data_IF_614921183213
#
_entry.id   IF_614921183213
#
_cell.length_a   1.000
_cell.length_b   1.000
_cell.length_c   1.000
_cell.angle_alpha   90.00
_cell.angle_beta   90.00
_cell.angle_gamma   90.00
#
_symmetry.space_group_name_H-M   'P 1'
#
loop_
_entity.id
_entity.type
_entity.pdbx_description
1 polymer ?
#
# COMPACT_ATOMS: atom_id res chain seq x y z
N UNK A 1 -20.91 -16.36 30.91
CA UNK A 1 -20.92 -17.32 30.14
C UNK A 1 -19.71 -16.88 29.09
N UNK A 2 -18.43 -17.31 29.27
CA UNK A 2 -17.08 -16.61 28.45
C UNK A 2 -17.24 -17.27 27.47
N UNK A 3 -17.45 -16.43 26.03
CA UNK A 3 -17.50 -16.94 24.78
C UNK A 3 -15.65 -17.62 24.00
N UNK A 4 -15.60 -19.04 24.28
CA UNK A 4 -14.46 -19.25 23.86
C UNK A 4 -14.52 -18.80 22.21
N UNK A 5 -12.80 -18.11 21.91
CA UNK A 5 -12.35 -17.48 21.34
C UNK A 5 -11.68 -18.98 20.54
N UNK A 6 -12.75 -19.59 19.21
CA UNK A 6 -11.99 -20.29 18.31
C UNK A 6 -10.57 -20.28 18.21
N UNK A 7 -9.71 -21.10 18.23
CA UNK A 7 -8.70 -21.05 18.04
C UNK A 7 -8.82 -20.86 16.35
N UNK A 8 -8.18 -19.70 15.63
CA UNK A 8 -8.16 -19.13 14.32
C UNK A 8 -7.14 -20.13 14.17
N UNK A 9 -7.71 -21.21 12.74
CA UNK A 9 -7.26 -22.05 11.87
C UNK A 9 -5.83 -21.77 11.00
N UNK A 10 -4.68 -22.43 11.36
CA UNK A 10 -3.50 -21.72 11.00
C UNK A 10 -3.74 -22.43 9.42
N UNK A 11 -3.93 -20.59 8.99
CA UNK A 11 -3.71 -20.29 7.44
C UNK A 11 -2.82 -20.68 6.40
N UNK A 12 -1.77 -21.27 6.99
CA UNK A 12 -0.68 -21.57 6.02
C UNK A 12 0.18 -20.20 5.55
N UNK A 13 -0.83 -19.36 6.20
CA UNK A 13 0.41 -18.01 6.20
C UNK A 13 1.34 -17.87 6.87
N UNK A 14 2.71 -17.64 6.14
CA UNK A 14 4.07 -17.90 7.16
C UNK A 14 4.10 -16.31 7.79
N UNK A 15 4.99 -16.50 9.23
CA UNK A 15 5.22 -15.45 10.16
C UNK A 15 6.31 -15.12 9.81
N UNK A 16 6.95 -14.07 10.42
CA UNK A 16 8.12 -13.86 10.56
C UNK A 16 8.60 -13.62 11.60
N UNK A 17 9.65 -13.84 11.97
CA UNK A 17 10.24 -13.78 12.78
C UNK A 17 10.53 -12.60 13.80
N UNK A 18 10.24 -12.31 14.71
CA UNK A 18 10.97 -11.04 15.54
C UNK A 18 11.75 -10.23 14.53
N UNK A 19 13.35 -11.17 14.66
CA UNK A 19 14.15 -10.71 14.19
C UNK A 19 13.89 -10.74 12.59
N UNK A 20 13.56 -11.25 11.66
CA UNK A 20 13.00 -11.07 10.34
C UNK A 20 12.32 -10.38 9.93
N UNK A 21 11.39 -9.69 11.18
CA UNK A 21 10.09 -8.35 10.94
C UNK A 21 11.41 -7.01 11.64
N UNK A 22 12.25 -7.02 12.03
CA UNK A 22 13.48 -6.04 12.52
C UNK A 22 14.24 -5.79 11.29
N UNK A 23 14.54 -6.81 10.68
CA UNK A 23 15.30 -7.08 9.59
C UNK A 23 14.58 -6.35 8.21
N UNK A 24 13.14 -6.77 7.89
CA UNK A 24 12.83 -6.18 7.06
C UNK A 24 12.03 -4.88 7.17
N UNK A 25 12.01 -4.20 8.78
CA UNK A 25 11.80 -2.82 8.63
C UNK A 25 13.48 -2.31 8.43
N UNK A 26 14.13 -2.78 8.94
CA UNK A 26 15.64 -2.05 9.01
C UNK A 26 15.77 -2.09 6.99
N UNK A 27 15.18 -3.28 6.49
CA UNK A 27 15.10 -3.11 4.49
C UNK A 27 14.56 -1.96 4.38
N UNK A 28 13.10 -1.72 5.01
CA UNK A 28 12.44 -0.49 4.24
C UNK A 28 13.14 0.98 4.46
N UNK A 29 13.65 0.85 5.66
CA UNK A 29 14.38 2.14 6.24
C UNK A 29 15.16 2.64 5.41
N UNK A 30 16.18 1.49 5.00
CA UNK A 30 17.41 1.75 4.16
C UNK A 30 17.19 2.24 2.55
N UNK A 31 16.12 1.49 1.68
CA UNK A 31 15.33 1.92 0.65
C UNK A 31 14.87 2.95 0.82
N UNK A 32 13.91 3.89 1.68
CA UNK A 32 13.21 4.94 1.70
C UNK A 32 14.66 5.91 2.03
N UNK A 33 15.73 5.44 3.18
CA UNK A 33 17.03 6.57 2.76
C UNK A 33 17.53 6.39 1.81
N UNK A 34 18.14 5.46 0.59
CA UNK A 34 18.16 5.71 -0.52
C UNK A 34 17.47 6.38 -1.43
N UNK A 35 16.06 6.16 -1.52
CA UNK A 35 15.39 7.18 -2.48
C UNK A 35 15.48 8.45 -2.00
N UNK A 36 15.57 9.02 -0.74
CA UNK A 36 15.63 10.53 -0.33
C UNK A 36 17.18 10.80 -0.77
N UNK A 37 18.05 9.88 -0.74
CA UNK A 37 19.41 10.99 -1.01
C UNK A 37 19.40 10.97 -2.48
N UNK A 38 18.82 9.94 -3.42
CA UNK A 38 18.67 10.11 -4.82
C UNK A 38 17.70 11.29 -5.17
N UNK A 39 16.94 12.03 -4.50
CA UNK A 39 16.22 12.72 -4.58
C UNK A 39 16.77 14.42 -3.88
N UNK A 40 17.48 14.21 -3.05
CA UNK A 40 18.19 15.19 -1.82
C UNK A 40 18.92 16.14 -3.06
N UNK A 41 18.31 17.53 -2.81
CA UNK A 41 19.35 18.51 -3.71
C UNK A 41 21.08 18.73 -2.85
N UNK A 42 20.69 18.42 -1.48
CA UNK A 42 21.71 18.59 -0.51
C UNK A 42 22.17 17.08 -0.04
N UNK A 43 21.89 15.63 -0.53
CA UNK A 43 22.74 14.57 -0.66
C UNK A 43 23.81 14.09 -0.86
N UNK A 44 24.69 13.91 -0.30
CA UNK A 44 26.21 13.33 -1.15
C UNK A 44 26.10 11.91 -1.18
N UNK A 45 27.31 11.43 -2.31
CA UNK A 45 27.37 10.00 -2.60
C UNK A 45 27.51 9.24 -1.34
N UNK A 46 27.68 9.54 -0.38
CA UNK A 46 28.90 8.78 1.13
C UNK A 46 27.15 8.41 1.86
N UNK A 47 26.10 9.32 2.00
CA UNK A 47 25.04 8.73 2.51
C UNK A 47 23.74 7.67 1.24
N UNK A 48 24.30 7.64 -0.08
CA UNK A 48 23.87 7.03 -0.70
C UNK A 48 24.59 5.60 -0.82
N UNK A 49 25.49 5.08 -0.42
CA UNK A 49 26.55 4.05 -0.60
C UNK A 49 26.28 3.58 1.10
N UNK A 50 26.23 4.58 2.33
CA UNK A 50 25.57 4.12 3.42
C UNK A 50 24.64 3.00 3.00
N UNK A 51 23.54 3.89 2.86
CA UNK A 51 21.96 2.48 2.79
C UNK A 51 22.45 1.33 1.65
N UNK A 52 22.92 1.55 0.61
CA UNK A 52 23.01 0.49 -0.53
C UNK A 52 23.78 -0.89 0.24
N UNK A 53 24.85 -0.25 1.28
CA UNK A 53 25.69 -1.44 2.09
C UNK A 53 24.77 -1.89 3.44
N UNK A 54 23.90 -1.11 3.68
CA UNK A 54 22.56 -1.64 4.89
C UNK A 54 21.64 -2.30 3.96
N UNK A 55 21.31 -2.43 2.74
CA UNK A 55 20.73 -2.94 2.02
C UNK A 55 21.37 -4.42 1.97
N UNK A 56 22.40 -4.53 1.68
CA UNK A 56 23.48 -5.76 0.85
C UNK A 56 23.88 -6.75 1.95
N UNK A 57 23.53 -6.12 3.39
CA UNK A 57 24.13 -6.61 4.84
C UNK A 57 22.77 -7.15 5.02
N UNK A 58 22.03 -7.11 4.52
CA UNK A 58 20.74 -7.60 5.19
C UNK A 58 20.04 -9.12 4.44
N UNK A 59 20.35 -10.11 5.52
CA UNK A 59 19.69 -11.65 5.18
C UNK A 59 18.26 -11.75 5.32
N UNK A 60 17.85 -11.71 4.68
CA UNK A 60 16.40 -12.47 4.74
C UNK A 60 16.03 -13.21 3.77
N UNK A 61 15.27 -13.94 3.87
CA UNK A 61 14.04 -15.21 3.29
C UNK A 61 13.46 -14.28 2.45
N UNK A 62 13.22 -14.05 1.17
CA UNK A 62 12.33 -13.21 0.26
C UNK A 62 11.39 -13.65 0.03
N UNK A 63 11.43 -14.80 0.22
CA UNK A 63 10.09 -15.99 -0.19
C UNK A 63 8.81 -15.84 0.90
N UNK A 64 9.56 -16.32 1.68
CA UNK A 64 8.69 -15.65 3.40
C UNK A 64 8.24 -14.36 3.77
N UNK A 65 8.77 -13.73 3.06
CA UNK A 65 8.87 -12.11 3.37
C UNK A 65 8.14 -11.71 2.45
N UNK A 66 8.20 -12.19 1.27
CA UNK A 66 6.76 -11.95 0.60
C UNK A 66 5.57 -12.40 0.52
N UNK A 67 5.62 -13.52 0.96
CA UNK A 67 4.25 -14.40 1.61
C UNK A 67 3.62 -14.13 2.87
N UNK A 68 4.18 -13.17 3.92
CA UNK A 68 3.89 -13.05 5.37
C UNK A 68 3.02 -11.78 5.29
N UNK A 69 2.55 -11.80 6.03
CA UNK A 69 1.13 -10.58 6.18
C UNK A 69 1.99 -9.28 6.31
N UNK A 70 2.32 -8.20 5.57
CA UNK A 70 2.65 -7.05 6.03
C UNK A 70 1.95 -6.00 6.53
N UNK A 71 1.16 -5.94 7.79
CA UNK A 71 -0.24 -5.10 8.22
C UNK A 71 1.20 -3.63 8.25
N UNK A 72 0.50 -2.84 8.02
CA UNK A 72 1.61 -1.39 8.48
C UNK A 72 1.20 -0.64 9.99
N UNK A 73 2.75 -0.28 9.97
CA UNK A 73 2.90 0.38 11.42
C UNK A 73 1.46 1.19 12.17
N UNK A 74 1.10 1.82 10.64
CA UNK A 74 0.46 3.30 10.97
C UNK A 74 -1.20 2.95 10.94
N UNK A 75 -1.49 1.52 10.70
CA UNK A 75 -3.23 0.88 10.84
C UNK A 75 -3.82 1.37 11.55
N UNK A 76 -3.07 1.54 13.28
CA UNK A 76 -4.09 2.16 13.63
C UNK A 76 -5.34 1.15 14.32
N UNK A 77 -6.80 1.69 14.40
CA UNK A 77 -8.14 0.91 14.26
C UNK A 77 -8.45 -0.16 13.05
N UNK A 78 -7.68 0.60 11.98
CA UNK A 78 -7.80 -0.18 11.01
C UNK A 78 -7.04 -1.73 10.63
N UNK A 79 -5.96 -1.79 11.41
CA UNK A 79 -5.49 -2.58 11.66
C UNK A 79 -5.63 -4.57 11.25
N UNK A 80 -7.19 -4.69 11.97
CA UNK A 80 -7.75 -5.85 11.92
C UNK A 80 -8.22 -5.83 10.59
N UNK A 81 -9.07 -4.90 9.79
CA UNK A 81 -9.81 -4.76 8.95
C UNK A 81 -8.46 -5.35 7.72
N UNK A 82 -7.32 -4.32 7.14
CA UNK A 82 -6.55 -4.46 6.57
C UNK A 82 -5.62 -6.18 6.36
N UNK A 83 -5.48 -6.29 7.97
CA UNK A 83 -4.94 -8.05 7.82
C UNK A 83 -6.41 -8.53 6.91
N UNK A 84 -7.45 -8.35 7.26
CA UNK A 84 -8.52 -9.49 6.24
C UNK A 84 -8.11 -8.75 4.89
N UNK A 85 -7.86 -7.92 4.19
CA UNK A 85 -7.47 -7.29 2.84
C UNK A 85 -6.47 -8.42 2.20
N UNK A 86 -5.58 -7.82 3.43
CA UNK A 86 -3.98 -8.45 2.89
C UNK A 86 -3.91 -10.16 3.02
N UNK A 87 -5.04 -10.97 3.72
CA UNK A 87 -5.29 -12.53 3.49
C UNK A 87 -6.18 -12.96 2.14
N UNK A 88 -7.15 -12.12 1.38
CA UNK A 88 -6.87 -12.31 -0.25
C UNK A 88 -6.08 -12.23 -0.96
N UNK A 89 -5.18 -11.74 -0.37
CA UNK A 89 -3.50 -11.48 -1.59
C UNK A 89 -2.98 -13.42 -1.68
N UNK A 90 -3.13 -13.97 -2.75
CA UNK A 90 -2.71 -15.31 -2.42
C UNK A 90 -1.11 -15.26 -2.58
N UNK A 91 0.02 -16.47 -2.28
CA UNK A 91 0.99 -16.72 -2.47
C UNK A 91 1.80 -16.15 -3.58
N UNK A 92 2.81 -15.50 -3.43
CA UNK A 92 3.41 -15.00 -5.28
C UNK A 92 3.36 -13.70 -5.26
N UNK A 93 2.28 -12.85 -4.22
CA UNK A 93 2.47 -11.70 -5.39
C UNK A 93 2.92 -10.74 -4.28
N UNK A 94 3.13 -10.75 -3.01
CA UNK A 94 3.65 -10.09 -1.85
C UNK A 94 2.50 -9.52 -0.96
N UNK A 95 2.54 -9.57 0.48
CA UNK A 95 1.23 -9.62 0.72
C UNK A 95 1.32 -8.12 1.92
N UNK A 96 1.39 -6.59 1.29
CA UNK A 96 1.61 -5.50 1.49
C UNK A 96 0.60 -4.72 0.49
N UNK A 97 0.25 -3.60 1.45
CA UNK A 97 -0.29 -2.12 1.10
C UNK A 97 0.80 -1.21 0.95
N UNK A 98 0.74 -0.54 -0.73
CA UNK A 98 1.57 0.25 -1.17
C UNK A 98 1.17 1.72 -1.51
N UNK A 99 0.25 1.91 -0.16
CA UNK A 99 -0.21 3.22 0.06
C UNK A 99 -0.56 3.38 1.23
N UNK A 100 -0.33 4.85 1.61
CA UNK A 100 -0.34 5.51 3.32
C UNK A 100 -2.15 5.66 3.83
N UNK A 101 -1.90 5.88 5.19
CA UNK A 101 -2.63 5.93 5.98
C UNK A 101 -4.10 6.63 5.60
N UNK A 102 -3.63 8.14 4.80
CA UNK A 102 -5.17 8.34 4.22
C UNK A 102 -5.99 7.59 3.16
N UNK A 103 -5.32 6.75 2.60
CA UNK A 103 -6.27 6.09 1.90
C UNK A 103 -6.62 4.39 2.40
N UNK A 104 -6.37 4.25 3.63
CA UNK A 104 -7.01 2.98 4.36
C UNK A 104 -8.34 2.63 4.39
N UNK A 105 -8.94 3.57 4.62
CA UNK A 105 -10.52 3.32 4.97
C UNK A 105 -11.08 3.12 3.67
N UNK A 106 -10.16 4.03 2.29
CA UNK A 106 -10.96 3.27 0.94
C UNK A 106 -10.65 2.27 0.56
N UNK A 107 -9.79 1.57 0.71
CA UNK A 107 -9.16 0.23 0.99
C UNK A 107 -10.07 -0.73 1.39
N UNK A 108 -10.49 -0.37 2.66
CA UNK A 108 -11.51 -1.58 3.76
C UNK A 108 -12.76 -1.39 3.02
N UNK A 109 -13.25 -0.29 2.89
CA UNK A 109 -14.23 -0.21 1.80
C UNK A 109 -14.70 -0.80 0.45
N UNK A 110 -13.45 -0.59 -0.53
CA UNK A 110 -13.37 -1.31 -1.66
C UNK A 110 -13.59 -3.05 -1.02
N UNK A 111 -12.85 -3.71 -0.13
CA UNK A 111 -12.69 -4.57 -0.27
C UNK A 111 -14.34 -4.89 0.55
N UNK A 112 -14.83 -4.59 1.45
CA UNK A 112 -16.24 -5.04 1.54
C UNK A 112 -17.65 -4.88 0.64
N UNK A 113 -17.57 -3.87 0.01
CA UNK A 113 -17.92 -3.76 -1.45
C UNK A 113 -17.59 -5.19 -2.69
N UNK A 114 -16.34 -5.10 -2.54
CA UNK A 114 -15.86 -6.60 -3.59
C UNK A 114 -16.34 -7.66 -3.01
N UNK A 115 -16.38 -8.29 -1.58
CA UNK A 115 -16.86 -8.96 -0.78
C UNK A 115 -17.93 -9.38 -0.39
N UNK A 116 -19.11 -8.54 -1.09
CA UNK A 116 -20.21 -8.33 -0.80
C UNK A 116 -20.92 -8.93 -2.65
N UNK A 117 -20.27 -9.14 -3.62
CA UNK A 117 -20.42 -8.95 -4.92
C UNK A 117 -19.63 -10.59 -4.85
N UNK A 118 -18.49 -11.13 -4.65
CA UNK A 118 -17.80 -12.20 -4.80
C UNK A 118 -16.82 -12.35 -3.23
N UNK A 119 -17.32 -13.35 -2.53
CA UNK A 119 -16.69 -13.16 -1.10
C UNK A 119 -15.40 -13.99 -1.17
N UNK A 120 -15.51 -15.01 -2.27
CA UNK A 120 -13.76 -15.64 -2.64
C UNK A 120 -12.97 -14.94 -3.33
N UNK A 121 -13.31 -13.82 -3.67
CA UNK A 121 -12.54 -13.09 -5.03
C UNK A 121 -11.19 -12.38 -4.26
N UNK A 122 -10.15 -12.57 -5.09
CA UNK A 122 -8.42 -12.79 -4.66
C UNK A 122 -8.42 -11.16 -5.05
N UNK A 123 -6.94 -11.12 -4.77
CA UNK A 123 -6.29 -9.71 -4.67
C UNK A 123 -5.13 -9.61 -5.34
N UNK A 124 -4.20 -9.38 -5.95
CA UNK A 124 -3.13 -9.57 -6.32
C UNK A 124 -2.29 -7.65 -5.73
N UNK A 125 -2.58 -7.05 -6.03
CA UNK A 125 -1.70 -5.80 -5.82
C UNK A 125 -2.50 -4.89 -5.19
N UNK A 126 -2.13 -4.05 -4.32
CA UNK A 126 -2.58 -2.64 -3.78
C UNK A 126 -1.94 -1.49 -3.68
N UNK A 127 -2.02 -0.70 -4.70
CA UNK A 127 -0.76 0.48 -4.68
C UNK A 127 -1.45 1.58 -5.47
N UNK A 128 -0.64 2.34 -5.27
CA UNK A 128 -0.58 4.08 -5.69
C UNK A 128 0.08 3.93 -6.98
N UNK A 129 -0.43 4.52 -7.94
CA UNK A 129 -0.04 4.59 -9.42
C UNK A 129 -0.63 5.51 -10.05
N UNK A 130 0.52 6.86 -10.51
CA UNK A 130 0.03 7.98 -11.40
C UNK A 130 -0.86 8.58 -10.42
N UNK A 131 -1.11 8.80 -9.30
CA UNK A 131 -1.27 9.67 -7.92
C UNK A 131 -2.70 8.42 -7.63
N UNK A 132 -3.38 7.82 -7.92
CA UNK A 132 -4.63 7.26 -7.77
C UNK A 132 -4.69 5.40 -7.15
N UNK A 133 -5.31 5.59 -6.92
CA UNK A 133 -5.37 3.84 -6.03
C UNK A 133 -5.51 2.67 -7.67
N UNK A 134 -4.86 1.76 -7.56
CA UNK A 134 -5.02 0.89 -8.28
C UNK A 134 -5.33 -0.26 -7.12
N UNK A 135 -6.53 -0.79 -7.08
CA UNK A 135 -7.05 -2.66 -6.75
C UNK A 135 -6.95 -3.23 -7.51
N UNK A 136 -6.23 -4.29 -7.62
CA UNK A 136 -6.60 -5.04 -8.55
C UNK A 136 -6.73 -6.58 -8.08
N UNK A 137 -8.31 -6.87 -8.13
CA UNK A 137 -9.24 -7.54 -7.96
C UNK A 137 -9.36 -8.86 -9.00
N UNK A 138 -9.43 -9.93 -8.57
CA UNK A 138 -9.58 -11.07 -9.09
C UNK A 138 -10.47 -11.66 -8.92
N UNK A 139 -11.49 -12.21 -10.08
CA UNK A 139 -12.77 -13.35 -9.66
C UNK A 139 -12.58 -14.23 -10.66
N UNK A 140 -13.11 -15.45 -10.40
CA UNK A 140 -13.34 -16.41 -11.24
C UNK A 140 -15.08 -16.72 -12.07
N UNK A 141 -15.75 -16.27 -11.49
CA UNK A 141 -17.37 -16.07 -11.37
C UNK A 141 -18.18 -15.37 -12.97
N UNK A 142 -16.82 -15.43 -13.89
CA UNK A 142 -17.05 -14.74 -15.40
C UNK A 142 -17.58 -13.44 -15.52
N UNK A 143 -17.50 -12.51 -16.87
CA UNK A 143 -17.50 -11.52 -16.97
C UNK A 143 -18.88 -10.67 -16.72
N UNK A 144 -19.61 -10.71 -16.20
CA UNK A 144 -20.67 -10.32 -15.42
C UNK A 144 -19.92 -9.72 -14.30
N UNK A 145 -19.67 -10.66 -13.31
CA UNK A 145 -19.09 -10.31 -12.18
C UNK A 145 -18.05 -9.58 -11.90
N UNK A 146 -16.75 -9.54 -13.38
CA UNK A 146 -15.60 -9.23 -13.26
C UNK A 146 -15.93 -7.50 -13.60
N UNK A 147 -16.89 -7.24 -14.46
CA UNK A 147 -17.48 -5.39 -14.75
C UNK A 147 -18.29 -4.92 -13.83
N UNK A 148 -19.10 -5.67 -12.71
CA UNK A 148 -19.60 -4.95 -11.45
C UNK A 148 -18.35 -5.10 -10.55
N UNK A 149 -17.49 -5.73 -10.34
CA UNK A 149 -16.22 -5.57 -9.64
C UNK A 149 -15.34 -4.41 -10.13
N UNK A 150 -15.53 -4.26 -11.27
CA UNK A 150 -14.50 -3.28 -12.10
C UNK A 150 -15.29 -1.73 -11.38
N UNK A 151 -16.50 -1.47 -11.47
CA UNK A 151 -17.24 -0.56 -11.57
C UNK A 151 -16.86 -0.42 -9.84
N UNK A 152 -16.61 -1.12 -8.77
CA UNK A 152 -16.28 -0.85 -7.53
C UNK A 152 -14.69 0.09 -7.90
N UNK A 153 -13.98 -1.02 -8.23
CA UNK A 153 -12.16 -0.21 -8.22
C UNK A 153 -11.94 1.17 -8.72
N UNK A 154 -13.03 0.85 -9.65
CA UNK A 154 -13.11 2.50 -10.71
C UNK A 154 -13.70 3.44 -10.07
N UNK A 155 -14.90 3.51 -9.34
CA UNK A 155 -15.01 4.09 -8.21
C UNK A 155 -14.08 4.80 -7.06
N UNK A 156 -13.58 3.31 -6.63
CA UNK A 156 -12.36 3.66 -5.75
C UNK A 156 -11.38 4.26 -6.03
N UNK A 157 -10.99 4.46 -7.17
CA UNK A 157 -9.63 4.77 -8.28
C UNK A 157 -10.32 6.55 -8.38
N UNK A 158 -11.36 6.93 -9.12
CA UNK A 158 -12.03 8.43 -8.83
C UNK A 158 -11.89 8.93 -7.52
N UNK A 159 -12.32 8.06 -6.52
CA UNK A 159 -12.15 9.09 -5.01
C UNK A 159 -10.82 9.26 -4.66
N UNK A 160 -9.84 8.11 -4.75
CA UNK A 160 -8.62 9.13 -4.70
C UNK A 160 -8.10 9.65 -5.12
N UNK A 161 -8.27 10.03 -6.65
CA UNK A 161 -7.89 11.40 -7.29
C UNK A 161 -7.98 12.38 -6.25
N UNK A 162 -8.86 12.57 -5.43
CA UNK A 162 -9.42 13.54 -5.00
C UNK A 162 -9.30 13.43 -3.24
N UNK A 163 -8.60 12.56 -2.29
CA UNK A 163 -8.47 11.92 -1.23
C UNK A 163 -6.84 11.83 -1.09
N UNK A 164 -6.42 12.82 -0.41
CA UNK A 164 -4.99 12.87 0.30
C UNK A 164 -4.43 11.72 0.94
N UNK A 165 -3.17 11.18 -0.04
CA UNK A 165 -2.44 9.87 0.55
C UNK A 165 -2.20 9.73 1.90
N UNK A 166 -1.70 10.63 2.38
CA UNK A 166 -1.27 10.62 3.95
C UNK A 166 -2.50 10.86 4.77
N UNK A 167 -3.51 11.82 4.39
CA UNK A 167 -4.16 12.01 5.58
C UNK A 167 -5.66 11.79 5.53
N UNK A 168 -6.05 11.19 4.23
CA UNK A 168 -7.53 11.27 3.75
C UNK A 168 -8.52 12.39 3.92
N UNK A 169 -8.06 13.25 4.05
CA UNK A 169 -8.76 14.75 3.83
C UNK A 169 -8.81 15.00 1.96
N UNK A 170 -9.60 16.12 1.82
CA UNK A 170 -9.66 16.50 0.70
C UNK A 170 -7.78 16.89 -0.08
N UNK A 171 -7.40 15.92 -1.24
CA UNK A 171 -6.30 16.13 -2.16
C UNK A 171 -6.09 16.87 -3.23
N UNK A 172 -4.88 17.07 -3.75
CA UNK A 172 -5.08 17.45 -5.35
C UNK A 172 -3.99 16.61 -5.43
N UNK A 173 -3.65 16.63 -7.31
CA UNK A 173 -2.55 16.16 -7.30
C UNK A 173 -1.35 16.95 -7.39
N UNK A 174 -0.31 16.79 -6.79
CA UNK A 174 0.62 17.23 -6.28
C UNK A 174 2.57 16.50 -7.06
N UNK A 175 3.44 17.26 -7.14
CA UNK A 175 4.16 16.46 -8.07
C UNK A 175 5.74 16.66 -7.05
N UNK A 176 7.08 15.85 -6.80
CA UNK A 176 8.07 15.72 -6.32
C UNK A 176 9.12 15.56 -7.62
N UNK A 177 9.95 15.99 -8.22
CA UNK A 177 10.66 15.31 -9.33
C UNK A 177 9.59 14.51 -10.66
N UNK A 178 10.08 13.11 -10.50
CA UNK A 178 9.39 12.02 -11.40
C UNK A 178 8.32 11.73 -10.27
N UNK A 179 8.19 12.04 -9.40
CA UNK A 179 6.87 11.08 -8.74
C UNK A 179 5.64 12.29 -8.67
N UNK A 180 4.63 11.48 -8.56
CA UNK A 180 3.29 12.11 -8.32
C UNK A 180 2.04 11.76 -7.64
N UNK A 181 1.41 12.28 -6.59
CA UNK A 181 0.78 11.89 -5.69
C UNK A 181 -0.54 12.95 -5.37
N UNK A 182 -1.70 12.03 -4.77
CA UNK A 182 -2.59 13.16 -4.46
C UNK A 182 -2.51 13.37 -2.85
N UNK A 183 -2.11 14.70 -2.92
CA UNK A 183 -1.92 15.30 -1.43
C UNK A 183 -2.83 16.27 -1.43
N UNK A 184 -3.61 16.75 0.12
CA UNK A 184 -3.49 18.24 0.93
C UNK A 184 -2.05 18.91 0.65
N UNK A 185 -2.43 20.72 0.94
CA UNK A 185 -1.20 21.05 1.07
C UNK A 185 -0.78 21.47 1.85
N UNK A 186 -1.00 20.62 2.87
CA UNK A 186 -0.08 20.68 4.36
C UNK A 186 0.47 18.96 4.47
N UNK A 187 0.09 18.31 3.94
CA UNK A 187 1.07 17.20 3.83
C UNK A 187 2.04 17.52 2.33
N UNK A 188 1.78 18.02 1.79
CA UNK A 188 2.50 18.31 0.24
C UNK A 188 3.41 19.19 0.61
N UNK A 189 3.73 19.97 1.25
CA UNK A 189 4.91 20.68 2.20
C UNK A 189 5.68 19.74 2.86
N UNK A 190 4.73 19.03 3.71
CA UNK A 190 5.44 18.57 4.68
C UNK A 190 5.97 17.13 3.82
N UNK A 191 6.11 17.17 2.86
CA UNK A 191 6.95 16.16 2.57
C UNK A 191 7.00 16.27 1.18
N UNK A 192 7.70 17.77 0.98
CA UNK A 192 8.55 18.49 -0.15
C UNK A 192 7.38 18.08 -1.38
N UNK A 193 6.58 17.88 -1.62
CA UNK A 193 5.82 18.26 -3.40
C UNK A 193 5.28 19.01 -3.12
N UNK A 194 5.72 19.71 -4.56
CA UNK A 194 4.73 20.57 -5.02
C UNK A 194 3.80 20.86 -5.39
N UNK A 195 2.58 21.10 -5.31
CA UNK A 195 1.10 21.95 -5.78
C UNK A 195 1.61 22.25 -7.13
N UNK A 196 1.56 21.94 -8.11
CA UNK A 196 1.38 22.54 -9.68
C UNK A 196 0.41 22.03 -10.24
N UNK A 197 -0.40 22.56 -10.72
CA UNK A 197 -1.50 22.25 -10.92
C UNK A 197 -1.09 21.19 -12.42
N UNK A 198 -1.51 20.26 -12.63
CA UNK A 198 -1.48 19.67 -13.73
C UNK A 198 -1.84 20.73 -14.87
N UNK A 199 -1.31 20.56 -15.96
CA UNK A 199 -2.08 21.20 -17.26
C UNK A 199 -2.82 20.56 -17.68
N UNK A 200 -3.83 20.73 -17.63
CA UNK A 200 -5.21 20.06 -18.88
C UNK A 200 -4.73 20.29 -20.14
N UNK A 201 -4.45 18.82 -20.75
CA UNK A 201 -4.42 18.39 -21.96
C UNK A 201 -5.89 18.78 -22.38
N UNK A 202 -6.38 19.71 -22.89
CA UNK A 202 -7.28 19.61 -23.97
C UNK A 202 -6.84 18.91 -25.05
N UNK A 203 -8.03 17.71 -25.27
CA UNK A 203 -8.23 16.99 -26.59
C UNK A 203 -8.80 17.44 -27.22
#
# INVERSE_FOLDING_TARGET
MATERTPMADDGIPQLTPVEQERWTAMQSAIDAAAHALTSPTADGDELQAAVNQIQAIDLDMGRVRDSLHIPDDAGDDAAALEAVLRRIPPGWGRWISCKAGWYQLIIRTDRELAAIDPDYTVHQIKEKWSVLEYYAHTTKGASVEVAMKAVTDRAREESEHTCELCGGPGNECSNFDYIKTLCVECAARTGYCTAPRPTTEH
#
